data_IF_256988530764
#
_entry.id   IF_256988530764
#
_cell.length_a   1.000
_cell.length_b   1.000
_cell.length_c   1.000
_cell.angle_alpha   90.00
_cell.angle_beta   90.00
_cell.angle_gamma   90.00
#
_symmetry.space_group_name_H-M   'P 1'
#
loop_
_entity.id
_entity.type
_entity.pdbx_description
1 polymer ?
#
# COMPACT_ATOMS: atom_id res chain seq x y z
N UNK A 1 -11.91 22.52 16.62
CA UNK A 1 -10.52 21.80 15.87
C UNK A 1 -10.91 21.17 14.82
N UNK A 2 -10.52 21.94 13.80
CA UNK A 2 -11.26 21.62 12.35
C UNK A 2 -10.78 20.47 11.83
N UNK A 3 -11.56 19.75 11.47
CA UNK A 3 -10.94 18.12 11.11
C UNK A 3 -10.26 17.92 9.56
N UNK A 4 -10.46 19.09 8.90
CA UNK A 4 -9.32 19.02 7.35
C UNK A 4 -8.09 19.38 7.92
N UNK A 5 -7.61 19.47 8.80
CA UNK A 5 -6.00 19.94 8.83
C UNK A 5 -5.78 18.92 9.15
N UNK A 6 -6.24 17.96 9.44
CA UNK A 6 -5.81 15.89 9.18
C UNK A 6 -5.43 15.37 8.48
N UNK A 7 -6.11 15.97 7.16
CA UNK A 7 -5.59 15.73 5.84
C UNK A 7 -4.89 15.82 5.50
N UNK A 8 -3.73 14.76 4.87
CA UNK A 8 -2.79 14.74 4.50
C UNK A 8 -2.70 14.31 2.96
N UNK A 9 -2.64 15.10 2.70
CA UNK A 9 -2.83 15.17 0.56
C UNK A 9 -1.59 14.33 0.79
N UNK A 10 -1.28 12.92 0.26
CA UNK A 10 -0.51 12.23 -0.76
C UNK A 10 -0.16 12.52 -1.99
N UNK A 11 0.21 13.37 -2.12
CA UNK A 11 0.10 13.98 -4.11
C UNK A 11 1.46 13.15 -4.76
N UNK A 12 2.31 12.50 -4.46
CA UNK A 12 3.21 12.09 -4.59
C UNK A 12 3.32 11.24 -5.94
N UNK A 13 2.49 10.25 -6.18
CA UNK A 13 2.38 9.44 -7.11
C UNK A 13 0.87 8.94 -6.86
N UNK A 14 0.63 9.00 -8.41
CA UNK A 14 -1.06 8.67 -8.45
C UNK A 14 -1.08 7.07 -9.14
N UNK A 15 -2.09 6.42 -8.82
CA UNK A 15 -2.61 5.03 -9.21
C UNK A 15 -3.20 5.07 -10.11
N UNK A 16 -2.94 5.59 -11.69
CA UNK A 16 -3.40 4.89 -12.77
C UNK A 16 -3.84 3.38 -13.96
N UNK A 17 -4.48 3.20 -13.97
CA UNK A 17 -4.62 1.70 -14.70
C UNK A 17 -3.85 1.12 -15.74
N UNK A 18 -3.03 2.43 -16.07
CA UNK A 18 -2.33 2.39 -17.60
C UNK A 18 -1.07 2.10 -16.87
N UNK A 19 -0.78 2.17 -15.91
CA UNK A 19 0.80 2.18 -15.21
C UNK A 19 0.65 1.18 -14.46
N UNK A 20 -0.66 0.32 -14.40
CA UNK A 20 -0.41 -1.27 -13.62
C UNK A 20 0.46 -1.93 -14.37
N UNK A 21 1.08 -2.69 -14.01
CA UNK A 21 1.43 -4.32 -14.50
C UNK A 21 0.45 -4.82 -14.82
N UNK A 22 0.29 -6.18 -15.60
CA UNK A 22 -0.73 -7.33 -15.84
C UNK A 22 -0.47 -8.36 -14.72
N UNK A 23 0.33 -8.60 -14.73
CA UNK A 23 0.46 -9.72 -13.66
C UNK A 23 0.50 -9.49 -12.30
N UNK A 24 -0.36 -8.99 -11.49
CA UNK A 24 -0.61 -8.63 -9.73
C UNK A 24 0.75 -8.90 -9.25
N UNK A 25 1.49 -10.08 -8.98
CA UNK A 25 2.78 -10.45 -8.56
C UNK A 25 3.68 -9.88 -9.15
N UNK A 26 3.86 -9.22 -9.88
CA UNK A 26 4.56 -7.97 -10.05
C UNK A 26 4.57 -6.92 -10.02
N UNK A 27 3.06 -6.72 -9.73
CA UNK A 27 2.86 -5.59 -9.31
C UNK A 27 3.37 -5.16 -7.80
N UNK A 28 3.25 -6.08 -7.23
CA UNK A 28 3.44 -6.17 -5.60
C UNK A 28 4.95 -6.22 -5.48
N UNK A 29 5.45 -6.84 -6.15
CA UNK A 29 7.40 -6.78 -6.24
C UNK A 29 7.61 -5.30 -6.65
N UNK A 30 7.00 -4.75 -7.61
CA UNK A 30 7.37 -3.39 -8.06
C UNK A 30 6.92 -2.02 -6.74
N UNK A 31 6.03 -2.40 -6.09
CA UNK A 31 5.70 -1.91 -4.67
C UNK A 31 6.69 -1.96 -3.66
N UNK A 32 6.80 -3.34 -2.96
CA UNK A 32 7.76 -4.12 -2.40
C UNK A 32 8.90 -3.17 -2.41
N UNK A 33 9.61 -3.48 -3.74
CA UNK A 33 10.73 -2.68 -3.71
C UNK A 33 11.01 -1.54 -3.53
N UNK A 34 9.80 -0.61 -3.95
CA UNK A 34 10.04 0.91 -3.79
C UNK A 34 9.79 1.25 -2.44
N UNK A 35 9.27 0.30 -1.42
CA UNK A 35 9.37 0.50 -0.11
C UNK A 35 10.18 0.29 0.23
N UNK A 36 11.26 -0.74 0.11
CA UNK A 36 12.40 -0.70 0.46
C UNK A 36 13.42 0.23 0.50
N UNK A 37 13.50 0.89 -1.04
CA UNK A 37 13.79 2.27 -1.06
C UNK A 37 13.85 2.83 -0.20
N UNK A 38 13.02 3.26 -0.32
CA UNK A 38 12.46 4.48 0.68
C UNK A 38 12.58 4.04 2.30
N UNK A 39 13.22 3.18 2.68
CA UNK A 39 13.43 2.82 3.59
C UNK A 39 12.58 2.96 5.03
N UNK A 40 11.45 2.20 4.48
CA UNK A 40 10.37 2.18 5.24
C UNK A 40 10.47 1.28 6.30
N UNK A 41 10.44 1.31 7.36
CA UNK A 41 10.47 0.08 8.59
C UNK A 41 8.98 -0.96 8.16
N UNK A 42 9.59 -2.37 8.64
CA UNK A 42 8.68 -3.30 8.38
C UNK A 42 8.11 -3.66 7.22
N UNK A 43 8.39 -3.18 6.02
CA UNK A 43 7.90 -3.31 4.51
C UNK A 43 7.15 -4.70 4.55
N UNK A 44 7.62 -5.88 5.22
CA UNK A 44 7.14 -6.95 5.08
C UNK A 44 6.58 -7.35 5.72
N UNK A 45 5.62 -6.54 7.07
CA UNK A 45 4.47 -6.78 8.00
C UNK A 45 3.47 -6.52 7.14
N UNK A 46 2.63 -7.90 7.49
CA UNK A 46 1.18 -8.01 7.09
C UNK A 46 -0.16 -8.07 8.10
N UNK A 47 -0.66 -7.44 8.34
CA UNK A 47 -2.33 -7.95 9.13
C UNK A 47 -2.88 -9.10 8.16
N UNK A 48 -2.93 -10.35 9.06
CA UNK A 48 -3.46 -11.43 8.64
C UNK A 48 -5.22 -11.65 9.76
N UNK A 49 -6.33 -11.62 8.63
CA UNK A 49 -7.58 -11.80 9.50
C UNK A 49 -8.00 -13.38 8.88
N UNK A 50 -8.29 -14.00 9.95
CA UNK A 50 -8.96 -15.05 10.40
C UNK A 50 -10.05 -15.29 10.91
N UNK A 51 -11.26 -16.21 10.49
CA UNK A 51 -12.49 -16.15 10.90
C UNK A 51 -12.54 -17.67 11.52
N UNK A 52 -13.19 -17.68 12.46
CA UNK A 52 -13.95 -19.17 13.14
C UNK A 52 -15.06 -19.07 11.66
N UNK A 53 -15.39 -21.10 12.56
CA UNK A 53 -16.38 -21.83 11.39
C UNK A 53 -17.66 -20.88 11.33
N UNK A 54 -18.08 -20.04 12.72
CA UNK A 54 -19.40 -19.23 12.35
C UNK A 54 -19.22 -18.19 12.33
N UNK A 55 -18.07 -17.50 11.30
CA UNK A 55 -17.96 -15.92 11.03
C UNK A 55 -17.40 -15.45 11.97
#
# INVERSE_FOLDING_TARGET
>A
MDIGEIRKEYTQFGLNRADLLSNPLQQFEKWFQQARTAELKEVNAMSIATVRADG
#
